data_IF_402421464887
#
_entry.id   IF_402421464887
#
_cell.length_a   1.000
_cell.length_b   1.000
_cell.length_c   1.000
_cell.angle_alpha   90.00
_cell.angle_beta   90.00
_cell.angle_gamma   90.00
#
_symmetry.space_group_name_H-M   'P 1'
#
loop_
_entity.id
_entity.type
_entity.pdbx_description
1 polymer ?
#
# COMPACT_ATOMS: atom_id res chain seq x y z
N UNK A 1 9.32 23.42 4.39
CA UNK A 1 8.78 22.32 3.70
C UNK A 1 9.58 21.36 4.28
N UNK A 2 8.59 20.57 5.46
CA UNK A 2 9.09 19.36 6.32
C UNK A 2 8.84 18.11 4.97
N UNK A 3 10.30 17.61 5.26
CA UNK A 3 10.48 16.16 4.02
C UNK A 3 10.47 15.41 5.39
N UNK A 4 9.38 14.22 5.27
CA UNK A 4 9.49 13.37 5.99
C UNK A 4 9.94 12.17 5.46
N UNK A 5 11.08 11.82 5.57
CA UNK A 5 11.47 10.16 5.41
C UNK A 5 11.62 9.56 6.18
N UNK A 6 11.41 8.19 5.22
CA UNK A 6 11.40 6.73 6.06
C UNK A 6 12.68 6.62 6.03
N UNK A 7 12.55 5.87 7.28
CA UNK A 7 14.49 5.53 7.89
C UNK A 7 15.61 5.25 6.96
N UNK A 8 16.60 5.79 6.21
CA UNK A 8 17.34 4.94 5.62
C UNK A 8 18.89 5.24 7.01
N UNK A 9 18.85 3.64 7.08
CA UNK A 9 20.48 3.50 8.09
C UNK A 9 21.75 3.53 6.78
N UNK A 10 22.32 4.31 6.08
CA UNK A 10 23.66 4.36 5.53
C UNK A 10 24.63 5.03 6.53
N UNK A 11 25.85 4.13 6.92
CA UNK A 11 26.86 4.85 7.74
C UNK A 11 27.45 5.05 6.94
N UNK A 12 27.83 6.48 6.87
CA UNK A 12 29.29 7.16 6.44
C UNK A 12 29.33 8.30 6.98
N UNK A 13 30.42 8.93 7.67
CA UNK A 13 30.36 9.95 8.88
C UNK A 13 31.07 11.66 8.02
N UNK A 14 31.46 12.56 8.73
CA UNK A 14 31.28 13.69 8.49
C UNK A 14 30.33 15.13 7.97
N UNK A 15 29.67 15.55 8.45
CA UNK A 15 29.82 17.08 8.79
C UNK A 15 28.14 17.44 9.96
N UNK A 16 28.67 17.29 11.24
CA UNK A 16 28.10 17.15 12.71
C UNK A 16 27.06 18.93 12.25
N UNK A 17 25.95 18.64 11.93
CA UNK A 17 24.57 19.38 12.10
C UNK A 17 23.70 18.46 12.82
N UNK A 18 23.79 19.18 14.23
CA UNK A 18 22.50 18.69 15.39
C UNK A 18 21.40 18.61 14.71
N UNK A 19 21.00 17.34 14.16
CA UNK A 19 19.57 16.97 13.50
C UNK A 19 19.19 16.35 14.74
N UNK A 20 17.99 17.13 15.62
CA UNK A 20 17.03 16.36 17.03
C UNK A 20 16.22 15.57 16.03
N UNK A 21 16.41 14.46 15.67
CA UNK A 21 15.49 13.77 15.03
C UNK A 21 14.15 13.53 15.97
N UNK A 22 13.33 13.70 15.53
CA UNK A 22 12.29 12.95 16.73
C UNK A 22 11.49 12.22 15.97
N UNK A 23 11.26 11.10 16.65
CA UNK A 23 10.45 9.70 15.96
C UNK A 23 8.66 9.92 16.79
N UNK A 24 7.85 9.89 16.04
CA UNK A 24 6.68 9.46 16.51
C UNK A 24 6.19 8.14 16.39
N UNK A 25 5.31 7.33 17.15
CA UNK A 25 4.77 6.05 16.85
C UNK A 25 3.46 5.91 17.03
N UNK A 26 2.51 5.41 15.61
CA UNK A 26 1.51 5.41 15.58
C UNK A 26 0.94 3.99 15.49
N UNK A 27 -0.29 3.99 16.56
CA UNK A 27 -0.73 1.93 16.36
C UNK A 27 0.40 1.59 17.38
N UNK A 28 0.18 0.08 16.38
CA UNK A 28 0.30 -1.24 17.26
C UNK A 28 1.87 -1.72 17.34
N UNK A 29 2.10 -2.79 17.61
CA UNK A 29 3.37 -3.27 17.14
C UNK A 29 3.48 -5.11 17.26
N UNK A 30 4.84 -4.93 15.86
CA UNK A 30 4.92 -6.61 15.79
C UNK A 30 4.69 -7.66 17.32
N UNK A 31 4.68 -7.13 18.18
CA UNK A 31 5.10 -7.66 19.59
C UNK A 31 3.30 -7.74 19.88
N UNK A 32 3.04 -6.57 20.18
CA UNK A 32 1.53 -6.60 20.33
C UNK A 32 0.46 -7.38 19.07
N UNK A 33 0.84 -7.26 17.91
CA UNK A 33 -0.21 -7.54 16.85
C UNK A 33 0.13 -9.35 17.27
N UNK A 34 1.07 -10.15 17.22
CA UNK A 34 1.57 -11.52 17.50
C UNK A 34 1.12 -11.81 18.47
N UNK A 35 0.76 -10.72 19.91
CA UNK A 35 0.03 -11.21 20.98
C UNK A 35 -1.39 -11.19 20.85
N UNK A 36 -2.03 -10.34 19.94
CA UNK A 36 -3.38 -10.16 19.94
C UNK A 36 -3.98 -9.43 20.68
N UNK A 37 -2.67 -8.31 21.48
CA UNK A 37 -2.55 -7.64 22.33
C UNK A 37 -3.08 -6.11 21.26
N UNK A 38 -4.15 -5.92 20.69
CA UNK A 38 -4.18 -5.08 19.67
C UNK A 38 -5.82 -4.99 19.69
N UNK A 39 -6.11 -3.39 19.26
CA UNK A 39 -7.85 -3.93 19.55
C UNK A 39 -7.92 -3.38 17.93
N UNK A 40 -9.06 -3.72 17.26
CA UNK A 40 -9.13 -3.72 15.69
C UNK A 40 -10.98 -4.14 15.52
N UNK A 41 -11.25 -2.65 15.82
CA UNK A 41 -12.95 -2.45 15.69
C UNK A 41 -13.50 -2.31 14.21
N UNK A 42 -14.16 -3.09 13.79
CA UNK A 42 -14.34 -3.49 12.39
C UNK A 42 -14.98 -1.96 12.15
N UNK A 43 -16.00 -1.38 12.56
CA UNK A 43 -16.90 -0.46 12.01
C UNK A 43 -15.70 0.84 11.90
N UNK A 44 -15.20 1.52 12.73
CA UNK A 44 -13.73 2.43 13.30
C UNK A 44 -13.13 2.59 12.49
N UNK A 45 -12.45 1.03 11.42
CA UNK A 45 -11.55 0.62 10.10
C UNK A 45 -12.31 1.48 9.07
N UNK A 46 -13.45 0.57 8.86
CA UNK A 46 -14.35 0.93 7.95
C UNK A 46 -14.80 2.27 7.50
N UNK A 47 -15.03 3.36 8.35
CA UNK A 47 -15.79 4.78 8.58
C UNK A 47 -14.62 5.20 8.55
N UNK A 48 -12.97 4.78 9.06
CA UNK A 48 -12.16 6.14 8.64
C UNK A 48 -10.91 5.57 7.73
N UNK A 49 -11.25 4.20 6.76
CA UNK A 49 -11.43 4.34 5.01
C UNK A 49 -11.75 4.86 4.38
N UNK A 50 -12.99 5.17 4.28
CA UNK A 50 -14.17 5.76 3.81
C UNK A 50 -13.89 7.55 3.99
N UNK A 51 -13.61 8.25 5.09
CA UNK A 51 -12.93 9.11 5.06
C UNK A 51 -11.96 9.44 4.34
N UNK A 52 -11.07 8.85 5.00
CA UNK A 52 -9.33 8.70 4.05
C UNK A 52 -9.46 8.50 3.06
N UNK A 53 -10.51 7.55 2.27
CA UNK A 53 -10.93 7.65 0.81
C UNK A 53 -11.13 8.58 -0.17
N UNK A 54 -12.00 9.49 0.68
CA UNK A 54 -12.94 10.93 -0.02
C UNK A 54 -12.31 12.14 -0.01
N UNK A 55 -11.37 12.04 1.18
CA UNK A 55 -10.17 13.20 1.11
C UNK A 55 -9.08 12.79 0.23
N UNK A 56 -8.51 12.40 -0.04
CA UNK A 56 -7.61 11.74 -1.15
C UNK A 56 -7.89 11.14 -2.48
N UNK A 57 -8.76 11.14 -2.69
CA UNK A 57 -9.60 10.46 -3.71
C UNK A 57 -9.01 10.68 -4.87
N UNK A 58 -8.58 12.08 -5.27
CA UNK A 58 -8.06 12.67 -6.68
C UNK A 58 -6.60 12.51 -6.48
N UNK A 59 -5.99 12.45 -5.60
CA UNK A 59 -4.71 12.20 -5.34
C UNK A 59 -4.27 10.79 -5.90
N UNK A 60 -5.09 10.14 -5.43
CA UNK A 60 -4.94 8.46 -5.36
C UNK A 60 -5.27 7.27 -6.34
N UNK A 61 -6.53 8.28 -7.30
CA UNK A 61 -7.01 7.14 -8.07
C UNK A 61 -6.00 6.74 -9.07
N UNK A 62 -5.27 8.25 -9.82
CA UNK A 62 -4.30 8.12 -10.68
C UNK A 62 -3.52 6.98 -10.69
N UNK A 63 -2.85 6.77 -8.99
CA UNK A 63 -2.01 5.36 -9.10
C UNK A 63 -2.48 4.52 -9.39
N UNK A 64 -4.17 4.55 -8.70
CA UNK A 64 -4.55 3.20 -8.44
C UNK A 64 -5.09 2.19 -9.44
N UNK A 65 -5.55 3.64 -10.80
CA UNK A 65 -5.69 3.19 -12.36
C UNK A 65 -4.49 2.86 -12.94
N UNK A 66 -2.76 3.12 -12.71
CA UNK A 66 -2.31 2.55 -13.03
C UNK A 66 -1.96 1.62 -12.77
N UNK A 67 -2.13 0.96 -11.26
CA UNK A 67 -2.26 -0.02 -10.71
C UNK A 67 -3.39 -0.81 -11.57
N UNK A 68 -4.32 -1.13 -11.66
CA UNK A 68 -4.87 -1.57 -12.30
C UNK A 68 -4.78 -1.83 -13.83
N UNK A 69 -4.03 -0.92 -14.69
CA UNK A 69 -4.40 -1.06 -16.12
C UNK A 69 -2.63 -1.97 -16.48
N UNK A 70 -2.11 -1.83 -15.36
CA UNK A 70 -0.67 -2.61 -15.25
C UNK A 70 -1.27 -3.85 -15.10
N UNK A 71 -2.22 -4.44 -13.96
CA UNK A 71 -2.57 -5.91 -13.67
C UNK A 71 -3.13 -6.21 -14.76
N UNK A 72 -4.28 -5.14 -16.06
CA UNK A 72 -4.76 -6.15 -16.89
C UNK A 72 -3.88 -6.30 -17.95
N UNK A 73 -2.56 -5.32 -18.24
CA UNK A 73 -1.68 -5.53 -19.32
C UNK A 73 -0.71 -6.83 -18.86
N UNK A 74 -0.30 -7.10 -17.73
CA UNK A 74 0.26 -8.10 -17.35
C UNK A 74 -0.49 -9.24 -17.55
N UNK A 75 -1.77 -9.38 -17.49
CA UNK A 75 -2.94 -10.61 -17.71
C UNK A 75 -2.87 -10.76 -18.72
N UNK A 76 -2.80 -10.08 -19.30
CA UNK A 76 -3.41 -10.12 -21.23
C UNK A 76 -1.97 -10.75 -22.01
N UNK A 77 -0.82 -10.33 -21.36
CA UNK A 77 0.81 -10.22 -21.74
C UNK A 77 1.00 -11.81 -21.23
N UNK A 78 0.36 -12.48 -19.91
CA UNK A 78 0.93 -13.87 -19.36
C UNK A 78 -0.39 -14.80 -20.07
N UNK A 79 -1.52 -14.18 -20.51
CA UNK A 79 -2.60 -15.62 -21.48
C UNK A 79 -1.65 -15.46 -22.68
N UNK A 80 -1.42 -14.41 -23.37
CA UNK A 80 -0.86 -14.37 -24.96
C UNK A 80 0.47 -15.39 -24.60
N UNK A 81 1.53 -15.11 -23.41
CA UNK A 81 2.54 -16.23 -23.40
C UNK A 81 2.04 -17.87 -23.58
N UNK A 82 1.10 -18.13 -23.46
CA UNK A 82 0.31 -19.21 -22.18
C UNK A 82 -0.36 -20.05 -23.51
N UNK A 83 -1.33 -19.61 -24.26
CA UNK A 83 -2.40 -19.78 -25.25
C UNK A 83 -1.87 -18.84 -27.23
N UNK A 84 -1.08 -17.94 -26.95
CA UNK A 84 -0.42 -16.98 -28.13
C UNK A 84 -1.74 -16.25 -28.51
N UNK A 85 -3.04 -16.30 -27.82
CA UNK A 85 -3.54 -15.30 -28.12
C UNK A 85 -4.94 -15.00 -26.72
N UNK A 86 -5.10 -14.07 -26.22
CA UNK A 86 -5.84 -14.20 -24.99
C UNK A 86 -7.09 -14.35 -25.05
N UNK A 87 -7.63 -13.99 -26.41
CA UNK A 87 -8.64 -14.09 -26.95
C UNK A 87 -9.18 -15.59 -26.90
N UNK A 88 -8.68 -16.27 -26.95
CA UNK A 88 -8.90 -17.74 -26.62
C UNK A 88 -9.14 -18.29 -25.25
N UNK A 89 -8.94 -17.48 -24.07
CA UNK A 89 -9.23 -17.29 -23.22
C UNK A 89 -11.08 -16.57 -22.61
N UNK A 90 -10.96 -15.19 -23.12
CA UNK A 90 -12.60 -14.74 -22.86
C UNK A 90 -13.32 -15.27 -23.68
N UNK A 91 -13.30 -15.94 -25.03
CA UNK A 91 -13.88 -16.77 -25.65
C UNK A 91 -14.54 -17.99 -25.22
N UNK A 92 -14.07 -18.36 -24.28
CA UNK A 92 -14.15 -19.29 -23.90
C UNK A 92 -14.93 -19.24 -22.49
N UNK A 93 -14.35 -18.20 -21.88
CA UNK A 93 -15.51 -17.74 -20.44
C UNK A 93 -17.16 -16.62 -20.97
N UNK A 94 -17.30 -16.06 -22.19
CA UNK A 94 -18.52 -15.37 -22.84
C UNK A 94 -18.87 -16.43 -23.20
N UNK A 95 -18.48 -17.87 -23.82
CA UNK A 95 -19.62 -19.17 -24.78
C UNK A 95 -19.57 -19.69 -23.38
N UNK A 96 -19.07 -19.45 -22.47
CA UNK A 96 -19.11 -21.37 -21.87
C UNK A 96 -18.78 -22.36 -22.24
N UNK A 97 -18.30 -22.13 -23.81
CA UNK A 97 -18.33 -23.39 -24.37
C UNK A 97 -16.48 -23.46 -24.48
N UNK A 98 -15.77 -24.77 -24.52
CA UNK A 98 -14.80 -24.49 -24.59
C UNK A 98 -13.36 -24.26 -23.45
N UNK A 99 -14.14 -24.66 -22.42
CA UNK A 99 -13.48 -24.53 -21.28
C UNK A 99 -12.85 -26.26 -21.02
N UNK A 100 -10.95 -25.94 -21.79
CA UNK A 100 -10.07 -27.12 -21.46
C UNK A 100 -9.70 -27.06 -20.25
N UNK A 101 -8.87 -28.36 -20.08
CA UNK A 101 -8.00 -28.01 -18.56
C UNK A 101 -6.86 -27.34 -18.96
N UNK A 102 -6.24 -27.12 -20.55
CA UNK A 102 -5.22 -26.43 -20.77
C UNK A 102 -5.80 -24.95 -20.65
N UNK A 103 -6.85 -24.26 -20.98
CA UNK A 103 -7.30 -22.90 -21.10
C UNK A 103 -7.35 -22.58 -19.05
N UNK A 104 -7.84 -23.37 -18.45
CA UNK A 104 -7.76 -23.19 -17.04
C UNK A 104 -6.45 -23.19 -16.45
N UNK A 105 -6.17 -24.10 -16.86
CA UNK A 105 -4.27 -24.16 -16.36
C UNK A 105 -3.97 -22.48 -16.80
N UNK A 106 -4.11 -22.18 -18.11
CA UNK A 106 -3.48 -20.86 -18.07
C UNK A 106 -3.74 -19.84 -17.79
N UNK A 107 -5.19 -19.49 -17.10
CA UNK A 107 -5.78 -18.72 -16.55
C UNK A 107 -5.18 -18.73 -15.03
N UNK A 108 -4.82 -19.79 -14.95
CA UNK A 108 -4.27 -19.86 -12.92
C UNK A 108 -2.76 -19.74 -13.33
N UNK A 109 -1.99 -19.66 -13.99
CA UNK A 109 -0.77 -19.63 -14.35
C UNK A 109 -0.55 -18.27 -14.44
N UNK A 110 -1.34 -17.54 -15.57
CA UNK A 110 -1.36 -16.18 -16.49
C UNK A 110 -1.80 -15.05 -14.57
N UNK A 111 -3.11 -15.50 -13.92
CA UNK A 111 -3.20 -14.92 -12.70
C UNK A 111 -1.97 -14.94 -11.17
N UNK A 112 -1.02 -15.82 -11.04
CA UNK A 112 -0.12 -16.17 -10.82
C UNK A 112 1.11 -15.16 -11.47
N UNK A 113 1.43 -15.18 -12.69
CA UNK A 113 2.64 -14.46 -12.90
C UNK A 113 2.41 -12.75 -12.83
N UNK A 114 0.88 -12.74 -12.85
CA UNK A 114 0.93 -11.06 -13.21
C UNK A 114 0.81 -10.99 -11.53
N UNK A 115 0.53 -11.27 -10.38
CA UNK A 115 -0.15 -11.22 -9.38
C UNK A 115 1.33 -10.61 -8.95
N UNK A 116 2.68 -12.00 -9.10
CA UNK A 116 4.41 -11.59 -8.90
C UNK A 116 4.59 -10.47 -9.26
N UNK A 117 4.20 -10.13 -10.56
CA UNK A 117 5.25 -9.57 -11.27
C UNK A 117 4.77 -7.50 -10.88
N UNK A 118 3.29 -7.40 -10.91
CA UNK A 118 2.30 -6.25 -10.21
C UNK A 118 3.32 -5.83 -8.75
N UNK A 119 3.77 -7.06 -7.98
CA UNK A 119 4.76 -6.63 -6.81
C UNK A 119 4.98 -5.05 -6.75
N UNK A 120 6.05 -4.84 -7.17
CA UNK A 120 6.84 -3.57 -7.03
C UNK A 120 5.83 -1.78 -6.81
N UNK A 121 4.88 -2.03 -8.02
CA UNK A 121 3.41 -1.40 -8.17
C UNK A 121 2.70 -1.39 -6.89
N UNK A 122 1.94 -2.98 -6.78
CA UNK A 122 1.59 -2.91 -5.63
C UNK A 122 1.84 -2.24 -3.80
N UNK A 123 3.45 -2.51 -3.70
CA UNK A 123 4.35 -1.63 -2.72
C UNK A 123 4.15 0.17 -3.12
N UNK A 124 4.27 0.60 -4.09
CA UNK A 124 3.68 1.97 -4.17
C UNK A 124 2.67 2.45 -3.81
N UNK A 125 1.50 1.71 -4.39
CA UNK A 125 0.39 1.72 -4.00
C UNK A 125 0.16 1.71 -2.53
N UNK A 126 -0.18 0.76 -2.22
CA UNK A 126 -0.05 0.60 -0.38
C UNK A 126 0.62 1.38 0.18
N UNK A 127 2.33 1.59 -0.13
CA UNK A 127 2.85 2.72 0.59
C UNK A 127 2.50 4.29 0.59
N UNK A 128 1.77 4.59 -0.81
CA UNK A 128 0.81 5.82 -0.53
C UNK A 128 0.02 5.42 0.39
N UNK A 129 -0.81 4.45 0.26
CA UNK A 129 -2.06 4.41 1.51
C UNK A 129 -1.64 4.34 2.71
N UNK A 130 -0.76 3.82 2.95
CA UNK A 130 0.18 4.12 4.49
C UNK A 130 0.30 4.98 5.14
N UNK A 131 0.74 6.19 3.84
CA UNK A 131 0.94 7.98 4.10
C UNK A 131 -0.07 8.51 4.25
N UNK A 132 -1.24 8.06 3.73
CA UNK A 132 -3.04 8.54 4.00
C UNK A 132 -3.45 8.12 5.64
N UNK A 133 -3.10 6.68 5.70
CA UNK A 133 -3.45 6.38 7.13
C UNK A 133 -2.81 7.19 8.56
N UNK A 134 -1.53 8.19 8.17
CA UNK A 134 -1.52 8.91 9.18
C UNK A 134 -1.05 10.41 9.01
N UNK A 135 -1.91 10.34 7.75
CA UNK A 135 -2.65 12.39 7.69
C UNK A 135 -1.26 12.48 6.69
N UNK A 136 -0.69 11.80 6.20
CA UNK A 136 0.83 12.32 5.48
C UNK A 136 -0.38 12.48 4.13
N UNK A 137 0.19 13.53 2.99
CA UNK A 137 -0.09 13.86 1.25
C UNK A 137 0.74 13.06 0.81
N UNK A 138 0.20 12.70 -0.25
CA UNK A 138 0.38 12.14 -1.55
C UNK A 138 0.48 12.55 -2.72
N UNK A 139 1.18 12.44 -3.71
CA UNK A 139 0.82 12.50 -5.21
C UNK A 139 1.44 11.51 -6.17
N UNK A 140 0.63 11.41 -6.95
CA UNK A 140 0.68 9.57 -7.69
C UNK A 140 1.73 9.66 -8.35
N UNK A 141 2.78 10.23 -8.64
CA UNK A 141 4.21 9.74 -8.64
C UNK A 141 4.79 9.17 -7.76
N UNK A 142 4.44 9.14 -6.50
CA UNK A 142 4.83 8.33 -5.31
C UNK A 142 4.67 6.93 -5.73
N UNK A 143 3.82 6.47 -6.84
CA UNK A 143 3.69 4.67 -6.57
C UNK A 143 4.84 4.06 -7.21
N UNK A 144 5.90 4.96 -7.92
CA UNK A 144 7.14 4.86 -8.33
C UNK A 144 8.42 4.35 -7.30
N UNK A 145 7.75 5.04 -6.17
CA UNK A 145 8.82 4.49 -5.02
C UNK A 145 8.83 3.05 -4.46
N UNK A 146 7.61 2.30 -5.03
CA UNK A 146 7.69 1.10 -4.99
C UNK A 146 8.39 0.14 -5.49
N UNK A 147 9.65 0.65 -6.80
CA UNK A 147 10.50 0.18 -7.47
C UNK A 147 12.04 -0.21 -6.41
N UNK A 148 12.02 0.74 -5.50
CA UNK A 148 13.38 0.84 -4.82
C UNK A 148 13.37 -0.50 -3.80
N UNK A 149 11.85 -0.99 -3.78
CA UNK A 149 11.38 -2.54 -3.03
C UNK A 149 11.57 -4.09 -4.08
N UNK A 150 12.14 -3.45 -5.28
CA UNK A 150 11.67 -4.55 -6.34
C UNK A 150 11.58 -6.12 -5.79
N UNK A 151 13.02 -6.03 -5.88
CA UNK A 151 13.45 -7.76 -5.73
C UNK A 151 12.65 -7.96 -4.24
N UNK A 152 12.49 -7.45 -3.41
CA UNK A 152 12.35 -8.10 -2.10
C UNK A 152 10.37 -8.11 -2.02
N UNK A 153 9.79 -7.29 -2.95
CA UNK A 153 8.36 -7.27 -2.96
C UNK A 153 8.11 -8.61 -4.28
N UNK A 154 8.53 -9.06 -5.09
CA UNK A 154 9.20 -9.71 -6.07
C UNK A 154 9.02 -11.15 -5.03
N UNK A 155 10.24 -11.42 -4.47
CA UNK A 155 10.32 -12.22 -3.63
C UNK A 155 8.92 -13.04 -2.49
N UNK A 156 8.99 -11.72 -1.97
CA UNK A 156 7.48 -11.19 -1.19
C UNK A 156 6.17 -11.94 -1.46
N UNK A 157 5.83 -11.48 -2.64
CA UNK A 157 4.43 -12.01 -3.46
C UNK A 157 4.73 -13.46 -4.22
N UNK A 158 5.81 -14.24 -4.31
CA UNK A 158 5.97 -15.13 -5.23
C UNK A 158 5.80 -16.28 -3.90
N UNK A 159 6.10 -16.10 -2.75
CA UNK A 159 6.15 -16.90 -1.73
C UNK A 159 4.84 -17.00 -1.04
N UNK A 160 4.06 -15.68 -0.90
CA UNK A 160 2.87 -15.24 -0.77
C UNK A 160 1.65 -15.86 -1.57
N UNK A 161 1.61 -15.81 -3.31
CA UNK A 161 0.76 -16.63 -4.19
C UNK A 161 1.40 -17.76 -4.19
N UNK A 162 2.37 -18.63 -3.86
CA UNK A 162 3.11 -19.57 -3.69
C UNK A 162 1.32 -21.07 -2.80
N UNK A 163 1.74 -19.88 -1.48
CA UNK A 163 0.99 -20.21 -0.27
C UNK A 163 -0.23 -20.44 -0.79
N UNK A 164 -1.06 -19.44 -1.09
CA UNK A 164 -2.32 -19.11 -1.37
C UNK A 164 -3.03 -19.81 -2.23
N UNK A 165 -1.71 -20.82 -3.74
CA UNK A 165 -2.02 -21.32 -4.91
C UNK A 165 -2.30 -22.84 -3.93
N UNK A 166 -1.72 -23.11 -3.02
CA UNK A 166 -1.79 -24.79 -2.39
C UNK A 166 -3.08 -24.81 -1.74
N UNK A 167 -3.15 -23.51 -0.81
CA UNK A 167 -4.55 -23.59 -0.26
C UNK A 167 -5.77 -23.40 -0.64
N UNK A 168 -5.94 -22.80 -1.82
CA UNK A 168 -7.08 -22.76 -3.31
C UNK A 168 -7.09 -23.85 -3.47
N UNK A 169 -5.84 -24.63 -4.31
CA UNK A 169 -6.34 -25.95 -4.58
C UNK A 169 -6.73 -27.25 -3.50
N UNK A 170 -6.31 -26.83 -2.46
CA UNK A 170 -6.92 -27.93 -1.10
C UNK A 170 -8.69 -27.77 -0.86
N UNK A 171 -8.87 -26.26 -0.60
CA UNK A 171 -10.11 -25.70 -0.36
C UNK A 171 -10.32 -24.28 -0.97
N UNK A 172 -11.22 -24.09 -1.52
CA UNK A 172 -11.24 -22.29 -2.25
C UNK A 172 -11.13 -21.12 -0.49
N UNK A 173 -12.40 -21.86 0.36
CA UNK A 173 -12.11 -20.98 1.98
C UNK A 173 -10.77 -20.90 2.37
N UNK A 174 -9.90 -22.11 2.04
CA UNK A 174 -8.53 -21.48 3.02
C UNK A 174 -7.94 -20.36 1.68
N UNK A 175 -7.86 -20.94 0.45
CA UNK A 175 -7.05 -19.47 -0.38
C UNK A 175 -8.02 -18.32 -0.14
N UNK A 176 -9.13 -18.01 0.23
CA UNK A 176 -9.57 -16.70 0.38
C UNK A 176 -9.24 -15.87 1.91
N UNK A 177 -8.69 -17.40 2.98
CA UNK A 177 -8.61 -17.25 4.25
C UNK A 177 -7.12 -16.73 3.89
N UNK A 178 -6.18 -16.94 3.44
CA UNK A 178 -4.75 -16.86 3.22
C UNK A 178 -4.22 -15.60 2.79
N UNK A 179 -5.76 -15.15 1.38
CA UNK A 179 -5.39 -13.93 0.89
C UNK A 179 -5.23 -12.94 1.83
N UNK A 180 -6.90 -12.94 2.99
CA UNK A 180 -6.41 -12.15 4.24
C UNK A 180 -5.78 -12.24 5.02
N UNK A 181 -5.17 -13.38 5.69
CA UNK A 181 -4.11 -13.83 6.73
C UNK A 181 -2.44 -13.32 6.11
N UNK A 182 -2.31 -13.13 4.78
CA UNK A 182 -1.13 -12.65 4.11
C UNK A 182 -0.88 -11.98 3.77
N UNK A 183 -2.45 -10.97 3.69
CA UNK A 183 -2.45 -9.10 3.31
C UNK A 183 -1.48 -8.08 3.73
N UNK A 184 -0.93 -8.01 4.60
CA UNK A 184 0.19 -6.89 5.65
C UNK A 184 1.29 -7.42 5.50
N UNK A 185 2.05 -8.94 4.83
CA UNK A 185 2.90 -9.14 4.54
C UNK A 185 4.50 -8.20 3.72
N UNK A 186 3.19 -7.99 2.94
CA UNK A 186 4.17 -6.82 1.75
C UNK A 186 4.34 -5.44 2.60
N UNK A 187 3.67 -4.90 3.17
CA UNK A 187 3.99 -3.53 3.69
C UNK A 187 5.05 -4.11 5.02
N UNK A 188 4.77 -4.91 5.69
CA UNK A 188 5.99 -5.62 6.92
C UNK A 188 7.11 -5.19 6.38
N UNK A 189 7.58 -6.18 5.67
CA UNK A 189 8.64 -6.23 4.55
C UNK A 189 9.20 -4.74 4.16
N UNK A 190 8.10 -4.22 3.40
CA UNK A 190 8.78 -3.00 2.70
C UNK A 190 8.73 -1.55 3.87
N UNK A 191 7.86 -1.58 4.70
CA UNK A 191 8.24 -0.60 6.05
C UNK A 191 9.08 -1.21 7.30
N UNK A 192 8.65 -2.20 7.71
CA UNK A 192 9.45 -3.05 8.89
C UNK A 192 11.31 -3.50 8.39
N UNK A 193 11.38 -3.60 7.17
CA UNK A 193 12.42 -4.19 6.80
C UNK A 193 12.57 -5.46 7.11
N UNK A 194 11.48 -6.73 7.89
CA UNK A 194 11.64 -7.74 8.23
C UNK A 194 11.82 -8.87 6.89
N UNK A 195 12.33 -9.74 6.78
CA UNK A 195 12.50 -10.89 5.72
C UNK A 195 11.69 -11.30 5.15
N UNK A 196 10.90 -11.15 4.00
CA UNK A 196 9.69 -11.77 3.43
C UNK A 196 8.91 -12.94 4.62
N UNK A 197 10.08 -14.31 4.70
CA UNK A 197 9.47 -15.11 5.57
C UNK A 197 8.70 -14.93 7.22
N UNK A 198 9.29 -14.04 7.42
CA UNK A 198 9.10 -13.75 9.35
C UNK A 198 7.94 -12.71 9.01
N UNK A 199 7.82 -11.79 7.65
CA UNK A 199 6.91 -10.95 7.16
C UNK A 199 5.31 -11.95 7.18
N UNK A 200 5.60 -13.26 6.75
CA UNK A 200 4.25 -14.02 6.04
C UNK A 200 3.86 -14.36 7.58
N UNK A 201 4.83 -14.76 8.25
CA UNK A 201 4.70 -15.49 9.66
C UNK A 201 3.84 -14.50 10.87
N UNK A 202 4.75 -13.22 10.72
CA UNK A 202 3.54 -12.17 11.31
C UNK A 202 2.38 -11.84 10.82
N UNK A 203 2.41 -11.43 9.47
CA UNK A 203 0.44 -11.59 9.30
C UNK A 203 -0.09 -12.42 9.38
N UNK A 204 0.03 -13.95 9.28
CA UNK A 204 -0.29 -14.78 9.38
C UNK A 204 -1.02 -15.27 11.16
N UNK A 205 -0.14 -15.09 11.81
CA UNK A 205 -0.25 -14.99 14.00
C UNK A 205 -0.91 -13.95 13.73
N UNK A 206 -0.38 -12.34 13.57
CA UNK A 206 -1.49 -11.15 13.30
C UNK A 206 -2.77 -11.41 13.07
N UNK A 207 -3.40 -11.74 12.30
CA UNK A 207 -4.70 -12.22 11.53
C UNK A 207 -5.24 -13.59 12.31
N UNK A 208 -4.27 -14.41 12.56
CA UNK A 208 -5.29 -15.50 13.16
C UNK A 208 -5.79 -15.01 15.08
N UNK A 209 -4.86 -14.29 15.22
CA UNK A 209 -5.66 -13.70 16.73
C UNK A 209 -6.45 -12.82 16.62
N UNK A 210 -6.79 -12.02 15.39
CA UNK A 210 -7.88 -10.73 14.83
C UNK A 210 -8.63 -11.65 13.94
N UNK A 211 -9.00 -12.93 14.11
CA UNK A 211 -9.73 -13.29 13.04
C UNK A 211 -11.27 -13.26 12.19
N UNK A 212 -11.66 -12.83 13.64
CA UNK A 212 -13.31 -12.42 13.85
C UNK A 212 -13.20 -11.11 12.93
N UNK A 213 -12.41 -9.76 13.93
CA UNK A 213 -13.00 -8.97 13.15
C UNK A 213 -12.11 -8.49 11.91
N UNK A 214 -10.92 -9.20 11.59
CA UNK A 214 -10.45 -9.49 10.05
C UNK A 214 -11.30 -9.61 9.12
N UNK A 215 -12.22 -10.51 9.02
CA UNK A 215 -13.33 -11.61 8.36
C UNK A 215 -14.37 -10.34 8.50
N UNK A 216 -15.13 -9.84 9.57
CA UNK A 216 -15.71 -8.59 9.39
C UNK A 216 -15.38 -7.16 8.12
N UNK A 217 -14.27 -7.33 8.81
CA UNK A 217 -13.66 -5.83 7.55
C UNK A 217 -13.67 -6.61 5.65
N UNK A 218 -13.29 -7.65 5.48
CA UNK A 218 -12.61 -8.31 4.52
C UNK A 218 -14.12 -8.90 3.54
N UNK A 219 -15.09 -9.04 4.70
CA UNK A 219 -16.51 -9.36 3.62
C UNK A 219 -17.08 -8.22 3.56
N UNK A 220 -16.95 -6.97 4.30
CA UNK A 220 -17.59 -6.00 3.63
C UNK A 220 -16.66 -5.89 2.51
N UNK A 221 -15.64 -5.46 2.39
CA UNK A 221 -14.38 -5.24 1.15
C UNK A 221 -14.68 -6.03 -0.22
N UNK A 222 -15.36 -7.70 0.35
CA UNK A 222 -16.21 -8.09 -0.65
C UNK A 222 -17.09 -8.15 -1.43
N UNK A 223 -18.10 -7.31 -0.50
CA UNK A 223 -19.22 -7.10 -1.23
C UNK A 223 -19.25 -5.56 -1.79
N UNK A 224 -18.27 -4.92 -1.40
CA UNK A 224 -18.26 -3.90 -2.24
C UNK A 224 -17.18 -4.13 -3.61
N UNK A 225 -16.34 -5.25 -3.65
CA UNK A 225 -15.88 -6.20 -4.58
C UNK A 225 -17.00 -6.49 -5.60
N UNK A 226 -18.10 -7.36 -4.93
CA UNK A 226 -18.96 -7.82 -6.36
C UNK A 226 -20.18 -6.51 -6.45
N UNK A 227 -20.57 -5.71 -5.83
CA UNK A 227 -21.27 -4.48 -6.25
C UNK A 227 -20.54 -3.41 -7.36
N UNK A 228 -18.95 -3.19 -7.06
CA UNK A 228 -18.59 -2.67 -8.15
C UNK A 228 -18.61 -3.84 -9.58
N UNK A 229 -18.79 -4.65 -9.34
CA UNK A 229 -18.47 -5.93 -10.72
C UNK A 229 -19.73 -5.44 -11.14
N UNK A 230 -20.99 -6.05 -10.63
CA UNK A 230 -22.18 -5.71 -11.01
C UNK A 230 -22.32 -4.31 -11.66
N UNK A 231 -21.72 -3.35 -11.54
CA UNK A 231 -22.13 -2.27 -11.78
C UNK A 231 -20.70 -1.42 -12.73
N UNK A 232 -20.34 -2.78 -13.81
CA UNK A 232 -19.95 -2.86 -14.88
C UNK A 232 -18.30 -2.88 -14.45
N UNK A 233 -17.89 -2.03 -13.34
CA UNK A 233 -16.56 -2.07 -13.06
C UNK A 233 -16.40 -0.93 -12.50
N UNK A 234 -17.41 0.02 -12.96
CA UNK A 234 -17.46 1.39 -12.46
C UNK A 234 -17.48 1.67 -11.16
N UNK A 235 -17.91 0.92 -9.85
CA UNK A 235 -17.49 1.00 -8.68
C UNK A 235 -16.00 0.61 -8.15
N UNK A 236 -15.25 0.32 -8.97
CA UNK A 236 -13.95 -0.35 -8.87
C UNK A 236 -13.16 0.91 -8.72
N UNK A 237 -13.15 1.95 -9.57
CA UNK A 237 -12.45 3.59 -9.22
C UNK A 237 -12.49 3.77 -8.10
N UNK A 238 -13.59 3.89 -7.06
CA UNK A 238 -13.78 3.47 -5.67
C UNK A 238 -13.29 2.80 -4.28
N UNK A 239 -13.80 1.81 -4.82
CA UNK A 239 -13.24 -0.11 -4.26
C UNK A 239 -11.71 0.00 -3.92
N UNK A 240 -11.46 0.05 -4.91
CA UNK A 240 -9.47 -0.06 -5.17
C UNK A 240 -8.98 0.53 -4.40
N UNK A 241 -9.32 2.13 -4.50
CA UNK A 241 -8.56 3.75 -3.54
C UNK A 241 -9.23 2.75 -1.78
N UNK A 242 -10.46 2.39 -1.75
CA UNK A 242 -10.86 2.07 -0.24
C UNK A 242 -9.97 1.24 0.41
N UNK A 243 -9.77 0.03 -0.49
CA UNK A 243 -9.52 -1.55 -0.04
C UNK A 243 -8.05 -1.33 0.23
N UNK A 244 -6.73 -0.61 -0.54
CA UNK A 244 -6.04 0.20 -0.05
C UNK A 244 -5.75 0.59 1.15
N UNK A 245 -6.72 1.63 1.62
CA UNK A 245 -7.14 2.37 2.25
C UNK A 245 -7.03 2.00 4.23
N UNK A 246 -8.03 0.38 3.67
CA UNK A 246 -8.52 -0.30 4.95
C UNK A 246 -7.40 -0.72 5.19
N UNK A 247 -6.67 -1.39 4.10
CA UNK A 247 -5.35 -2.33 4.60
C UNK A 247 -4.24 -1.22 4.95
N UNK A 248 -4.01 -0.28 4.88
CA UNK A 248 -2.82 1.03 5.62
C UNK A 248 -3.69 1.04 7.08
N UNK A 249 -5.04 1.02 7.28
CA UNK A 249 -5.59 1.65 8.66
C UNK A 249 -4.95 0.43 9.16
N UNK A 250 -5.78 -1.23 9.10
CA UNK A 250 -5.51 -2.51 9.63
C UNK A 250 -4.12 -2.27 9.94
N UNK A 251 -2.50 -2.29 9.03
CA UNK A 251 -1.29 -2.28 8.87
C UNK A 251 -1.44 -1.13 10.26
N UNK A 252 -1.34 0.20 10.38
CA UNK A 252 -1.23 0.77 11.12
C UNK A 252 -1.57 0.32 12.75
N UNK A 253 -2.70 -0.03 12.51
CA UNK A 253 -3.43 -0.42 14.15
C UNK A 253 -2.95 -1.57 14.96
N UNK A 254 -2.67 -2.37 14.16
CA UNK A 254 -2.00 -4.46 14.22
C UNK A 254 -0.61 -3.70 14.64
N UNK A 255 0.36 -2.98 13.60
CA UNK A 255 1.90 -3.12 13.42
C UNK A 255 2.59 -1.65 14.01
N UNK A 256 1.81 -0.79 13.71
CA UNK A 256 2.31 0.73 13.90
C UNK A 256 2.93 1.43 13.08
N UNK A 257 3.28 2.38 13.09
CA UNK A 257 4.29 3.20 11.69
C UNK A 257 4.66 3.87 12.71
N UNK A 258 6.38 4.11 12.15
CA UNK A 258 6.95 5.18 13.24
C UNK A 258 7.30 6.36 11.67
N UNK A 259 7.47 7.35 12.42
CA UNK A 259 6.93 8.48 11.48
C UNK A 259 8.50 9.43 11.94
N UNK A 260 9.37 9.91 11.34
CA UNK A 260 10.28 10.88 11.63
C UNK A 260 10.30 12.10 11.52
N UNK A 261 10.14 13.22 12.09
CA UNK A 261 10.21 14.56 11.80
C UNK A 261 11.85 15.16 11.61
N UNK A 262 12.32 15.27 10.12
CA UNK A 262 13.42 16.39 10.59
C UNK A 262 13.23 17.93 10.34
N UNK A 263 13.35 18.33 11.34
CA UNK A 263 13.39 19.86 11.74
C UNK A 263 14.57 20.31 10.54
N UNK A 264 14.47 20.92 9.95
CA UNK A 264 15.31 22.00 9.62
C UNK A 264 15.90 22.96 10.40
N UNK A 265 16.42 23.15 11.07
CA UNK A 265 16.67 24.71 11.36
C UNK A 265 17.38 25.51 10.48
N UNK A 266 16.88 26.93 10.19
CA UNK A 266 17.54 27.82 9.32
C UNK A 266 18.98 28.32 10.25
N UNK A 267 20.00 28.32 9.90
CA UNK A 267 20.80 29.18 10.41
C UNK A 267 20.60 30.49 10.57
N UNK A 268 21.01 30.99 11.93
CA UNK A 268 20.90 32.37 12.57
C UNK A 268 22.53 32.99 12.59
N UNK A 269 23.53 32.44 11.92
CA UNK A 269 24.01 33.07 12.05
C UNK A 269 24.83 33.26 10.57
N UNK A 270 24.64 34.61 10.25
CA UNK A 270 25.11 35.43 9.24
C UNK A 270 24.80 37.15 10.10
N UNK A 271 24.82 37.42 10.69
CA UNK A 271 25.17 38.75 11.55
C UNK A 271 26.96 39.13 11.57
N UNK A 272 27.53 39.73 10.26
CA UNK A 272 28.35 40.57 10.56
C UNK A 272 28.69 41.61 9.09
N UNK A 273 28.27 42.69 9.43
CA UNK A 273 28.88 43.63 8.86
C UNK A 273 28.30 45.12 9.08
N UNK A 274 29.48 45.38 10.52
CA UNK A 274 28.95 46.75 10.49
C UNK A 274 29.27 48.13 9.43
N UNK A 275 28.65 48.72 8.76
CA UNK A 275 29.06 50.14 8.56
C UNK A 275 27.87 50.94 8.65
N UNK A 276 28.16 52.34 9.04
CA UNK A 276 27.06 53.52 9.27
C UNK A 276 26.65 53.67 7.82
N UNK A 277 25.07 54.36 7.58
CA UNK A 277 25.02 55.80 7.25
C UNK A 277 23.53 55.96 7.15
N UNK A 278 22.60 56.53 8.39
CA UNK A 278 21.74 57.52 7.21
C UNK A 278 20.98 57.44 6.85
N UNK A 279 19.22 57.89 7.55
CA UNK A 279 18.44 58.54 6.60
C UNK A 279 17.02 58.50 5.61
N UNK A 280 16.10 58.36 6.27
CA UNK A 280 14.78 58.59 5.95
C UNK A 280 13.72 57.58 5.43
N UNK A 281 12.61 57.58 5.86
CA UNK A 281 11.36 57.60 5.39
C UNK A 281 10.59 56.62 3.82
N UNK A 282 9.74 56.28 4.05
CA UNK A 282 8.31 56.54 4.67
C UNK A 282 7.22 55.50 4.14
N UNK A 283 6.36 55.08 5.37
CA UNK A 283 4.94 54.95 4.76
C UNK A 283 4.34 53.22 4.02
N UNK A 284 3.76 52.56 4.50
CA UNK A 284 2.40 52.05 4.43
C UNK A 284 1.77 51.33 3.00
N UNK A 285 1.16 50.52 4.10
CA UNK A 285 -0.27 49.70 2.44
C UNK A 285 0.37 48.41 2.10
N UNK A 286 -0.32 47.32 2.29
CA UNK A 286 -1.95 46.84 2.19
C UNK A 286 -1.91 45.54 2.14
N UNK A 287 -2.85 44.70 3.05
CA UNK A 287 -3.59 43.73 2.71
C UNK A 287 -3.19 42.96 1.17
N UNK A 288 -3.94 41.67 1.83
CA UNK A 288 -4.92 40.77 1.05
C UNK A 288 -4.73 39.15 1.02
N UNK A 289 -5.36 38.74 1.09
CA UNK A 289 -5.74 37.20 0.89
C UNK A 289 -5.50 36.49 -0.63
N UNK A 290 -5.61 35.35 -0.97
CA UNK A 290 -6.13 34.45 -1.93
C UNK A 290 -5.63 33.39 -1.44
#
# INVERSE_FOLDING_TARGET
MSNVQYAYQNNDDMSMKETTKKSFHVGGSIEKAMAGDVELQPIAVLQEAFKITAKNFTKFLPAVICLFIAQIALLLLSLKVQLGSPNVFFDAFITGKGFTEEILKAGFMANFWSDVLIAPLYVGVSLMALNHSVGLPTKANQIVKGFSFTLVSIITMLLISSIQGIGSSIFPLVGLFLTMALSMAILLVCEKRVTPIKAIQYSFMATVRKVMPMTAIYLVVMILFFVSIATAGIGLLWTLPFFFNVKAIIYRNMFGITLQVTSVTPNEDDHNSKTDDKINESVNNDTFNA
#
